data_IF_352254590923
#
_entry.id   IF_352254590923
#
_cell.length_a   1.000
_cell.length_b   1.000
_cell.length_c   1.000
_cell.angle_alpha   90.00
_cell.angle_beta   90.00
_cell.angle_gamma   90.00
#
_symmetry.space_group_name_H-M   'P 1'
#
loop_
_entity.id
_entity.type
_entity.pdbx_description
1 polymer ?
#
# COMPACT_ATOMS: atom_id res chain seq x y z
N UNK A 1 14.93 9.18 -13.24
CA UNK A 1 16.31 9.25 -14.02
C UNK A 1 16.35 8.88 -15.26
N UNK A 2 15.71 7.77 -15.60
CA UNK A 2 15.32 7.22 -17.16
C UNK A 2 14.34 7.76 -18.03
N UNK A 3 13.17 8.34 -17.62
CA UNK A 3 12.50 9.20 -18.61
C UNK A 3 12.88 10.31 -18.97
N UNK A 4 12.77 11.34 -19.67
CA UNK A 4 12.74 12.44 -20.31
C UNK A 4 12.36 12.54 -22.04
N UNK A 5 12.46 13.63 -22.47
CA UNK A 5 12.02 13.85 -24.35
C UNK A 5 10.58 13.46 -24.82
N UNK A 6 10.14 12.63 -24.18
CA UNK A 6 8.88 11.57 -24.31
C UNK A 6 7.89 12.30 -25.22
N UNK A 7 8.02 13.50 -25.43
CA UNK A 7 6.95 14.13 -26.45
C UNK A 7 7.10 14.05 -27.49
N UNK A 8 8.05 14.07 -28.23
CA UNK A 8 8.39 13.91 -29.44
C UNK A 8 7.42 12.48 -29.93
N UNK A 9 7.60 11.31 -28.77
CA UNK A 9 7.53 10.09 -29.60
C UNK A 9 5.90 9.88 -29.12
N UNK A 10 5.46 10.20 -27.78
CA UNK A 10 4.52 10.00 -27.33
C UNK A 10 3.11 11.72 -27.33
N UNK A 11 2.95 12.05 -28.30
CA UNK A 11 2.37 13.50 -27.97
C UNK A 11 1.01 13.36 -27.88
N UNK A 12 0.19 12.33 -27.90
CA UNK A 12 -1.05 12.10 -27.46
C UNK A 12 -0.92 11.49 -26.17
N UNK A 13 -0.64 10.94 -25.47
CA UNK A 13 -0.39 10.40 -24.21
C UNK A 13 0.01 11.60 -23.59
N UNK A 14 1.22 12.65 -23.76
CA UNK A 14 1.47 13.44 -23.17
C UNK A 14 0.34 14.86 -22.87
N UNK A 15 -0.31 15.05 -24.48
CA UNK A 15 -1.35 16.27 -23.96
C UNK A 15 -2.48 15.10 -22.60
N UNK A 16 -2.81 14.23 -22.92
CA UNK A 16 -3.51 12.89 -21.97
C UNK A 16 -3.06 13.77 -20.69
N UNK A 17 -1.97 13.14 -20.55
CA UNK A 17 -1.38 13.53 -19.11
C UNK A 17 -1.32 15.05 -18.95
N UNK A 18 -1.20 15.72 -19.21
CA UNK A 18 -1.48 17.01 -19.08
C UNK A 18 -2.61 17.64 -18.67
N UNK A 19 -3.54 17.19 -19.53
CA UNK A 19 -5.08 17.51 -18.88
C UNK A 19 -5.10 16.77 -17.53
N UNK A 20 -4.60 15.47 -16.84
CA UNK A 20 -5.11 14.79 -16.17
C UNK A 20 -4.21 15.69 -15.31
N UNK A 21 -3.15 15.84 -15.09
CA UNK A 21 -2.45 17.04 -14.16
C UNK A 21 -2.91 18.18 -13.86
N UNK A 22 -3.21 19.12 -14.43
CA UNK A 22 -4.38 19.92 -15.19
C UNK A 22 -5.93 19.91 -13.54
N UNK A 23 -6.58 18.95 -14.14
CA UNK A 23 -7.25 18.55 -13.55
C UNK A 23 -7.21 17.96 -11.58
N UNK A 24 -6.01 17.58 -11.69
CA UNK A 24 -5.67 16.81 -10.38
C UNK A 24 -5.32 17.75 -9.42
N UNK A 25 -4.53 18.66 -10.33
CA UNK A 25 -4.05 20.09 -9.62
C UNK A 25 -5.52 21.11 -8.90
N UNK A 26 -6.42 20.73 -9.30
CA UNK A 26 -7.74 21.98 -8.90
C UNK A 26 -7.80 22.96 -9.79
N UNK A 27 -7.45 22.82 -10.84
CA UNK A 27 -7.50 24.43 -12.19
C UNK A 27 -8.85 24.23 -12.15
N UNK A 28 -9.32 25.77 -12.50
CA UNK A 28 -10.63 25.61 -12.77
C UNK A 28 -11.32 25.34 -14.17
N UNK A 29 -12.30 25.15 -14.20
CA UNK A 29 -13.10 24.20 -15.68
C UNK A 29 -12.08 22.95 -15.99
N UNK A 30 -12.43 22.33 -14.80
CA UNK A 30 -12.06 20.99 -14.34
C UNK A 30 -12.13 19.96 -13.32
N UNK A 31 -12.42 18.68 -13.21
CA UNK A 31 -12.91 17.72 -12.22
C UNK A 31 -12.58 18.02 -10.68
N UNK A 32 -11.34 18.41 -11.26
CA UNK A 32 -10.27 18.25 -9.53
C UNK A 32 -10.94 19.71 -8.77
N UNK A 33 -11.02 21.28 -9.85
CA UNK A 33 -11.68 21.78 -8.76
C UNK A 33 -12.98 21.91 -8.40
N UNK A 34 -14.23 21.12 -8.84
CA UNK A 34 -15.60 21.12 -8.48
C UNK A 34 -15.44 20.36 -7.46
N UNK A 35 -14.80 19.17 -7.54
CA UNK A 35 -14.62 18.30 -6.18
C UNK A 35 -14.26 18.68 -4.97
N UNK A 36 -12.61 19.67 -4.88
CA UNK A 36 -11.72 20.11 -4.02
C UNK A 36 -12.48 21.24 -3.45
N UNK A 37 -13.59 22.22 -4.32
CA UNK A 37 -13.77 23.53 -3.88
C UNK A 37 -15.24 23.29 -2.81
N UNK A 38 -15.76 21.92 -3.58
CA UNK A 38 -17.13 21.18 -2.58
C UNK A 38 -16.44 20.92 -1.10
N UNK A 39 -15.57 20.07 -1.06
CA UNK A 39 -14.61 19.69 0.07
C UNK A 39 -14.30 20.82 1.17
N UNK A 40 -13.72 21.58 0.14
CA UNK A 40 -12.98 23.05 1.18
C UNK A 40 -13.96 23.71 1.83
N UNK A 41 -15.30 23.85 0.84
CA UNK A 41 -16.29 24.99 1.41
C UNK A 41 -17.61 24.00 2.42
N UNK A 42 -17.34 22.89 2.45
CA UNK A 42 -18.03 21.90 3.49
C UNK A 42 -17.03 21.63 4.90
N UNK A 43 -16.14 21.85 4.62
CA UNK A 43 -14.90 22.30 5.96
C UNK A 43 -14.77 23.36 6.59
N UNK A 44 -15.02 24.60 5.69
CA UNK A 44 -15.07 25.60 6.43
C UNK A 44 -16.56 25.81 7.10
N UNK A 45 -17.82 25.48 6.64
CA UNK A 45 -19.07 25.98 7.30
C UNK A 45 -18.97 24.94 8.64
N UNK A 46 -18.40 23.11 8.62
CA UNK A 46 -18.12 23.07 9.96
C UNK A 46 -17.00 23.21 10.82
N UNK A 47 -16.39 24.31 10.30
CA UNK A 47 -15.56 25.01 11.06
C UNK A 47 -14.19 24.18 11.39
N UNK A 48 -13.81 22.95 10.65
CA UNK A 48 -13.30 21.98 10.66
C UNK A 48 -11.50 23.04 10.08
N UNK A 49 -11.10 23.86 10.59
CA UNK A 49 -10.09 24.53 10.27
C UNK A 49 -8.92 24.39 10.39
N UNK A 50 -7.97 23.26 11.13
CA UNK A 50 -6.91 22.62 10.99
C UNK A 50 -7.31 21.37 9.95
N UNK A 51 -7.75 20.72 9.34
CA UNK A 51 -8.49 19.88 8.32
C UNK A 51 -8.24 20.80 7.09
N UNK A 52 -9.17 21.93 6.81
CA UNK A 52 -8.81 22.44 5.91
C UNK A 52 -7.72 23.28 5.61
N UNK A 53 -6.74 23.50 6.81
CA UNK A 53 -5.83 23.91 6.18
C UNK A 53 -4.27 22.98 5.89
N UNK A 54 -4.96 21.71 6.44
CA UNK A 54 -3.99 20.53 6.01
C UNK A 54 -4.41 19.73 4.47
N UNK A 55 -5.76 19.79 4.07
CA UNK A 55 -5.72 19.44 2.83
C UNK A 55 -5.15 20.78 1.85
N UNK A 56 -5.01 21.97 2.04
CA UNK A 56 -4.35 23.13 1.08
C UNK A 56 -3.02 23.25 1.13
N UNK A 57 -2.49 22.87 1.88
CA UNK A 57 -1.15 22.55 1.88
C UNK A 57 -0.77 21.28 1.05
N UNK A 58 -1.71 20.36 1.15
CA UNK A 58 -1.73 19.05 0.76
C UNK A 58 -2.03 19.30 -0.71
N UNK A 59 -2.65 20.40 -1.06
CA UNK A 59 -3.25 20.90 -2.59
C UNK A 59 -1.96 21.41 -3.42
N UNK A 60 -1.25 22.39 -2.52
CA UNK A 60 -0.08 22.93 -3.11
C UNK A 60 1.15 22.02 -3.64
N UNK A 61 1.74 21.01 -2.73
CA UNK A 61 1.89 19.57 -3.26
C UNK A 61 0.97 19.00 -4.01
N UNK A 62 0.71 18.57 -4.09
CA UNK A 62 -0.10 17.90 -5.14
C UNK A 62 0.38 18.59 -6.99
N UNK A 63 -0.09 19.82 -6.97
CA UNK A 63 0.51 20.79 -7.54
C UNK A 63 1.81 20.36 -8.34
N UNK A 64 2.72 20.27 -7.36
CA UNK A 64 3.88 20.39 -7.68
C UNK A 64 4.46 19.29 -8.06
N UNK A 65 4.13 17.84 -7.33
CA UNK A 65 4.10 16.78 -7.46
C UNK A 65 4.52 15.94 -8.88
N UNK A 66 2.19 16.38 -8.87
CA UNK A 66 1.64 15.76 -9.65
C UNK A 66 1.43 16.59 -10.95
N UNK A 67 1.12 17.77 -11.08
CA UNK A 67 0.68 18.95 -11.67
C UNK A 67 2.06 19.28 -12.69
N UNK A 68 2.93 19.08 -12.35
CA UNK A 68 4.32 20.21 -12.62
C UNK A 68 5.81 19.19 -12.93
N UNK A 69 6.07 18.32 -11.78
CA UNK A 69 7.22 17.82 -11.84
C UNK A 69 7.15 16.72 -12.70
N UNK A 70 5.82 15.22 -12.88
CA UNK A 70 5.57 14.46 -13.62
C UNK A 70 5.82 14.69 -14.77
N UNK A 71 4.84 15.49 -15.36
CA UNK A 71 4.49 15.60 -16.87
C UNK A 71 6.29 16.90 -17.40
N UNK A 72 7.01 17.49 -16.82
CA UNK A 72 8.04 18.10 -16.95
C UNK A 72 8.57 16.83 -16.91
N UNK A 73 9.46 16.37 -16.57
CA UNK A 73 10.26 15.40 -16.20
C UNK A 73 9.99 14.24 -17.01
N UNK A 74 8.99 14.01 -17.80
CA UNK A 74 8.75 12.30 -18.31
C UNK A 74 8.47 13.10 -19.63
N UNK A 75 7.90 14.30 -19.87
CA UNK A 75 7.80 14.70 -21.93
C UNK A 75 8.70 15.76 -21.87
N UNK A 76 8.83 16.50 -20.87
CA UNK A 76 9.73 17.68 -21.93
C UNK A 76 11.14 17.81 -21.09
N UNK A 77 11.60 17.30 -19.99
CA UNK A 77 13.35 17.49 -19.13
C UNK A 77 14.38 17.39 -20.55
N UNK A 78 14.84 16.45 -19.90
CA UNK A 78 16.44 16.03 -20.69
C UNK A 78 15.83 15.05 -21.46
N UNK A 79 16.93 15.06 -22.63
CA UNK A 79 16.66 13.54 -23.63
C UNK A 79 16.95 11.91 -23.14
N UNK A 80 16.17 11.01 -22.61
CA UNK A 80 16.81 10.27 -21.93
C UNK A 80 17.67 9.33 -23.02
N UNK A 81 17.24 9.61 -24.63
CA UNK A 81 17.54 8.77 -26.02
C UNK A 81 16.77 7.66 -25.80
N UNK A 82 15.49 7.32 -25.43
CA UNK A 82 14.46 6.31 -25.89
C UNK A 82 13.61 6.82 -26.64
N UNK A 83 13.83 5.60 -27.53
CA UNK A 83 13.11 6.16 -28.86
C UNK A 83 11.19 4.98 -28.97
N UNK A 84 10.29 5.32 -28.44
CA UNK A 84 9.37 4.54 -27.98
C UNK A 84 8.00 5.52 -29.34
N UNK A 85 7.44 4.18 -28.53
CA UNK A 85 5.70 4.37 -29.90
C UNK A 85 4.57 5.30 -29.21
N UNK A 86 4.03 5.40 -29.51
CA UNK A 86 2.65 5.98 -29.25
C UNK A 86 1.93 4.15 -27.80
N UNK A 87 0.85 5.02 -27.42
CA UNK A 87 0.63 3.46 -26.55
C UNK A 87 -0.33 3.03 -27.97
N UNK A 88 -0.88 2.29 -27.45
CA UNK A 88 -2.11 1.17 -28.21
C UNK A 88 -3.06 1.77 -28.37
N UNK A 89 -3.62 1.52 -29.16
CA UNK A 89 -5.26 2.25 -29.75
C UNK A 89 -6.02 2.43 -28.79
N UNK A 90 -6.47 1.61 -27.81
CA UNK A 90 -7.49 0.55 -27.14
C UNK A 90 -7.21 1.76 -25.57
N UNK A 91 -5.78 2.02 -25.11
CA UNK A 91 -5.00 2.66 -24.41
C UNK A 91 -5.14 4.28 -24.95
N UNK A 92 -5.30 4.61 -25.63
CA UNK A 92 -5.28 6.24 -26.14
C UNK A 92 -6.70 6.41 -26.24
N UNK A 93 -7.61 5.61 -26.73
CA UNK A 93 -9.19 5.92 -26.65
C UNK A 93 -9.63 6.10 -25.20
N UNK A 94 -9.36 5.19 -24.17
CA UNK A 94 -9.61 5.28 -22.66
C UNK A 94 -8.75 6.71 -22.36
N UNK A 95 -7.68 7.10 -22.32
CA UNK A 95 -7.30 8.41 -22.09
C UNK A 95 -7.69 9.82 -22.33
N UNK A 96 -8.04 9.39 -23.70
CA UNK A 96 -8.86 10.67 -24.63
C UNK A 96 -10.41 10.61 -23.86
N UNK A 97 -10.85 9.46 -23.25
CA UNK A 97 -12.06 9.74 -22.71
C UNK A 97 -11.92 10.53 -20.90
N UNK A 98 -10.95 9.62 -20.85
CA UNK A 98 -10.92 10.05 -18.93
C UNK A 98 -10.75 11.64 -19.38
N UNK A 99 -9.63 12.35 -20.01
CA UNK A 99 -9.62 13.61 -20.13
C UNK A 99 -10.94 14.46 -20.52
N UNK A 100 -11.79 13.93 -21.44
CA UNK A 100 -12.82 14.52 -21.34
C UNK A 100 -13.80 14.68 -20.77
N UNK A 101 -13.82 13.91 -19.91
CA UNK A 101 -14.92 13.35 -18.77
C UNK A 101 -14.05 14.66 -17.76
N UNK A 102 -12.45 14.59 -17.70
CA UNK A 102 -12.31 15.84 -16.97
C UNK A 102 -12.50 17.43 -16.95
N UNK A 103 -12.48 17.41 -18.32
CA UNK A 103 -12.81 18.89 -19.01
C UNK A 103 -14.36 19.34 -18.42
N UNK A 104 -15.73 17.90 -18.96
CA UNK A 104 -16.91 17.70 -18.93
C UNK A 104 -17.34 18.25 -17.69
N UNK A 105 -16.95 17.10 -16.43
CA UNK A 105 -17.37 17.54 -15.10
C UNK A 105 -16.91 19.18 -14.70
N UNK A 106 -15.75 19.19 -15.00
CA UNK A 106 -15.52 20.38 -14.39
C UNK A 106 -16.15 22.40 -15.08
N UNK A 107 -16.54 21.89 -16.46
CA UNK A 107 -17.97 22.66 -17.28
C UNK A 107 -18.91 22.65 -16.61
N UNK A 108 -19.72 21.81 -16.24
CA UNK A 108 -21.10 21.23 -15.89
C UNK A 108 -21.26 20.60 -14.64
N UNK A 109 -20.62 21.38 -13.39
CA UNK A 109 -20.71 20.76 -11.87
C UNK A 109 -22.16 20.54 -11.61
N UNK A 110 -22.89 20.78 -12.34
CA UNK A 110 -24.74 20.53 -11.82
C UNK A 110 -25.66 18.85 -12.05
N UNK A 111 -24.54 18.12 -13.16
CA UNK A 111 -24.61 17.03 -13.25
C UNK A 111 -24.03 16.26 -12.55
N UNK A 112 -22.47 16.28 -12.34
CA UNK A 112 -21.51 16.00 -11.25
C UNK A 112 -22.62 15.40 -9.90
N UNK A 113 -22.82 16.64 -9.46
CA UNK A 113 -23.43 17.05 -8.18
C UNK A 113 -24.93 16.49 -7.85
N UNK A 114 -25.61 16.40 -8.99
CA UNK A 114 -26.89 15.13 -9.30
C UNK A 114 -26.92 13.78 -8.75
N UNK A 115 -25.52 13.35 -8.85
CA UNK A 115 -25.69 12.03 -8.76
C UNK A 115 -25.43 11.31 -7.59
N UNK A 116 -24.58 13.10 -6.36
CA UNK A 116 -24.71 12.70 -5.24
C UNK A 116 -25.52 12.40 -4.31
N UNK A 117 -25.82 11.53 -3.48
CA UNK A 117 -26.83 11.04 -2.41
C UNK A 117 -27.86 11.71 -1.75
N UNK A 118 -27.27 13.17 -1.48
CA UNK A 118 -27.95 14.19 -1.09
C UNK A 118 -27.94 15.13 -1.98
N UNK A 119 -29.18 16.47 -2.32
CA UNK A 119 -29.08 17.17 -2.86
C UNK A 119 -28.16 18.77 -2.56
N UNK A 120 -27.52 19.12 -3.21
CA UNK A 120 -26.15 20.25 -2.80
C UNK A 120 -26.75 20.79 -3.47
N UNK A 121 -26.70 22.10 -2.58
CA UNK A 121 -26.64 23.36 -3.17
C UNK A 121 -25.07 24.43 -2.84
N UNK A 122 -24.65 24.11 -4.10
CA UNK A 122 -23.38 24.71 -4.23
C UNK A 122 -22.90 25.10 -5.38
N UNK A 123 -22.25 26.61 -5.47
CA UNK A 123 -21.91 26.53 -6.58
C UNK A 123 -20.31 26.58 -6.81
N UNK A 124 -19.24 26.06 -7.48
CA UNK A 124 -18.21 25.98 -7.36
C UNK A 124 -17.29 27.01 -7.96
N UNK A 125 -17.96 28.15 -8.93
CA UNK A 125 -17.41 29.11 -9.66
C UNK A 125 -17.60 30.32 -9.19
N UNK A 126 -17.73 30.80 -7.65
CA UNK A 126 -17.63 31.70 -7.01
C UNK A 126 -16.50 32.46 -7.00
N UNK A 127 -16.63 33.73 -7.54
CA UNK A 127 -14.94 34.71 -7.55
C UNK A 127 -13.77 34.46 -6.74
N UNK A 128 -14.43 34.18 -5.59
CA UNK A 128 -13.50 34.28 -4.64
C UNK A 128 -12.97 33.27 -4.62
N UNK A 129 -13.36 31.80 -4.97
CA UNK A 129 -12.68 30.74 -4.65
C UNK A 129 -12.18 30.57 -5.57
N UNK A 130 -12.40 31.18 -6.97
CA UNK A 130 -11.88 30.44 -8.39
C UNK A 130 -10.47 31.59 -8.20
N UNK A 131 -9.62 32.44 -7.61
CA UNK A 131 -9.44 33.80 -7.58
C UNK A 131 -8.11 33.21 -6.59
N UNK A 132 -8.64 32.75 -5.91
CA UNK A 132 -8.36 32.54 -4.38
C UNK A 132 -7.17 30.95 -4.78
N UNK A 133 -8.10 29.74 -5.65
CA UNK A 133 -7.43 29.01 -6.38
C UNK A 133 -6.37 29.14 -7.47
N UNK A 134 -6.44 30.13 -8.60
CA UNK A 134 -5.39 30.25 -9.25
C UNK A 134 -4.61 31.38 -8.32
N UNK A 135 -4.21 31.62 -7.23
CA UNK A 135 -3.70 32.60 -6.65
C UNK A 135 -2.54 31.31 -6.02
N UNK A 136 -3.19 30.21 -5.76
CA UNK A 136 -2.33 28.86 -5.05
C UNK A 136 -1.51 28.46 -5.93
N UNK A 137 -2.21 28.34 -7.08
CA UNK A 137 -1.45 27.42 -8.64
C UNK A 137 -0.97 28.51 -8.80
N UNK A 138 -0.72 29.86 -9.18
CA UNK A 138 0.80 30.52 -9.33
C UNK A 138 1.44 30.61 -8.56
N UNK A 139 1.69 30.35 -7.11
CA UNK A 139 2.62 30.63 -6.61
C UNK A 139 3.29 29.78 -6.30
N UNK A 140 2.62 28.64 -6.48
CA UNK A 140 3.42 26.95 -6.23
C UNK A 140 4.06 26.68 -7.59
N UNK A 141 3.35 26.91 -8.70
CA UNK A 141 4.15 27.48 -9.81
C UNK A 141 5.31 27.97 -9.71
N UNK A 142 5.35 29.14 -9.74
CA UNK A 142 6.52 29.65 -8.60
C UNK A 142 7.56 29.70 -8.28
N UNK A 143 7.16 29.46 -7.08
CA UNK A 143 7.96 28.06 -6.22
C UNK A 143 8.87 27.08 -6.56
N UNK A 144 8.33 26.12 -7.64
CA UNK A 144 9.10 25.53 -8.67
C UNK A 144 10.16 25.69 -9.61
N UNK A 145 9.69 26.78 -10.38
CA UNK A 145 10.28 27.79 -11.07
C UNK A 145 11.33 27.89 -10.41
N UNK A 146 11.55 28.74 -9.34
CA UNK A 146 12.34 29.44 -8.72
C UNK A 146 13.42 28.02 -8.11
N UNK A 147 12.63 26.97 -7.61
CA UNK A 147 13.41 25.79 -7.23
C UNK A 147 14.77 25.48 -8.12
N UNK A 148 13.68 25.21 -9.29
CA UNK A 148 14.63 24.48 -10.18
C UNK A 148 15.36 25.63 -10.66
N UNK A 149 15.13 27.14 -11.39
CA UNK A 149 16.48 27.86 -11.80
C UNK A 149 17.54 28.19 -11.04
N UNK A 150 17.38 28.45 -9.17
CA UNK A 150 18.38 28.48 -8.20
C UNK A 150 19.10 27.04 -8.06
N UNK A 151 18.72 25.80 -8.81
CA UNK A 151 19.30 24.73 -8.55
C UNK A 151 19.32 24.51 -7.19
N UNK A 152 18.38 24.44 -6.63
CA UNK A 152 17.92 23.92 -5.10
C UNK A 152 16.75 22.69 -5.34
N UNK A 153 16.54 22.87 -6.08
CA UNK A 153 15.65 21.32 -6.55
C UNK A 153 16.57 20.32 -6.86
N UNK A 154 16.56 18.97 -5.95
CA UNK A 154 17.11 17.87 -5.81
C UNK A 154 17.37 17.37 -7.22
N UNK A 155 18.90 16.97 -7.46
CA UNK A 155 19.06 16.45 -8.79
C UNK A 155 18.02 15.00 -8.83
N UNK A 156 17.92 14.56 -9.69
CA UNK A 156 17.33 13.19 -9.99
C UNK A 156 17.94 12.45 -9.59
N UNK A 157 18.15 11.49 -8.79
CA UNK A 157 18.99 10.23 -8.03
C UNK A 157 18.33 8.75 -8.57
N UNK A 158 19.29 7.87 -9.18
CA UNK A 158 18.47 6.61 -9.39
C UNK A 158 18.59 6.28 -8.08
N UNK A 159 16.81 6.54 -7.18
CA UNK A 159 16.95 5.92 -5.83
C UNK A 159 15.19 4.63 -6.20
N UNK A 160 15.34 3.83 -4.91
CA UNK A 160 14.24 2.97 -4.68
C UNK A 160 12.95 3.85 -3.96
N UNK A 161 12.19 3.71 -4.83
CA UNK A 161 10.98 4.06 -3.94
C UNK A 161 10.71 3.18 -2.92
N UNK A 162 10.08 2.97 -1.50
CA UNK A 162 9.87 2.46 -0.34
C UNK A 162 8.34 2.70 -0.38
N UNK A 163 7.81 2.07 -1.12
CA UNK A 163 5.94 2.23 -0.91
C UNK A 163 5.68 0.93 0.00
N UNK A 164 4.42 1.10 0.41
CA UNK A 164 3.92 0.22 1.27
C UNK A 164 4.38 -1.13 1.41
N UNK A 165 4.50 -1.41 0.12
CA UNK A 165 4.71 -3.38 -0.04
C UNK A 165 5.90 -3.39 0.58
N UNK A 166 7.05 -2.98 0.55
CA UNK A 166 7.98 -3.16 1.25
C UNK A 166 8.20 -3.65 2.55
N UNK A 167 7.07 -2.63 3.60
CA UNK A 167 6.98 -3.51 4.56
C UNK A 167 6.91 -4.83 4.40
N UNK A 168 5.80 -4.85 3.69
CA UNK A 168 5.12 -7.24 3.97
C UNK A 168 6.11 -7.83 3.09
N UNK A 169 6.66 -7.30 1.97
CA UNK A 169 7.74 -7.85 1.11
C UNK A 169 9.33 -8.28 1.63
N UNK A 170 9.67 -6.35 2.38
CA UNK A 170 11.14 -7.29 2.63
C UNK A 170 11.33 -7.14 4.13
N UNK A 171 10.30 -6.45 4.55
CA UNK A 171 10.84 -6.02 6.69
C UNK A 171 10.11 -7.32 7.23
N UNK A 172 8.99 -7.55 6.87
CA UNK A 172 8.40 -8.61 7.30
C UNK A 172 8.93 -9.77 7.54
N UNK A 173 9.03 -10.72 6.14
CA UNK A 173 9.60 -11.57 6.05
C UNK A 173 10.94 -11.66 6.72
N UNK A 174 11.79 -10.80 6.39
CA UNK A 174 13.20 -10.61 7.26
C UNK A 174 13.16 -10.37 9.21
N UNK A 175 12.16 -10.69 9.23
CA UNK A 175 11.40 -10.68 10.80
C UNK A 175 10.97 -11.66 10.97
N UNK A 176 9.91 -12.10 10.14
CA UNK A 176 9.62 -13.05 10.95
C UNK A 176 10.09 -14.15 9.82
N UNK A 177 10.63 -14.65 9.27
CA UNK A 177 11.53 -16.21 8.91
C UNK A 177 12.65 -16.60 10.07
N UNK A 178 13.15 -15.24 10.64
CA UNK A 178 14.18 -15.78 12.00
C UNK A 178 13.71 -16.29 12.88
N UNK A 179 12.24 -15.68 13.30
CA UNK A 179 11.52 -16.06 14.52
C UNK A 179 11.04 -17.48 14.09
N UNK A 180 10.40 -17.60 12.84
CA UNK A 180 9.68 -18.90 12.23
C UNK A 180 11.54 -20.00 12.87
N UNK A 181 12.00 -19.86 11.99
CA UNK A 181 13.32 -21.07 12.15
C UNK A 181 13.89 -21.13 13.71
N UNK A 182 13.45 -20.26 14.68
CA UNK A 182 13.58 -20.42 15.53
C UNK A 182 12.94 -21.31 16.58
N UNK A 183 11.51 -20.99 16.15
CA UNK A 183 10.11 -21.44 17.00
C UNK A 183 10.73 -23.07 16.21
N UNK A 184 10.84 -23.08 14.65
CA UNK A 184 10.92 -24.45 14.08
C UNK A 184 11.93 -25.40 15.01
N UNK A 185 13.26 -24.97 14.83
CA UNK A 185 14.44 -25.40 16.10
C UNK A 185 13.83 -25.84 17.47
N UNK A 186 13.19 -25.03 17.77
CA UNK A 186 13.49 -25.35 19.28
C UNK A 186 12.10 -26.43 19.54
N UNK A 187 11.08 -26.43 18.39
CA UNK A 187 9.84 -27.36 17.98
C UNK A 187 10.61 -28.81 18.14
N UNK A 188 11.70 -28.74 17.36
CA UNK A 188 12.57 -30.14 16.84
C UNK A 188 13.44 -31.21 18.19
N UNK A 189 13.49 -29.57 18.82
CA UNK A 189 14.46 -30.02 20.40
C UNK A 189 13.23 -30.95 21.03
N UNK A 190 11.82 -30.40 21.20
CA UNK A 190 10.89 -30.79 21.73
C UNK A 190 10.60 -32.02 21.17
N UNK A 191 10.51 -32.67 20.13
CA UNK A 191 10.13 -33.87 19.62
C UNK A 191 11.35 -34.54 20.00
N UNK A 192 12.33 -34.16 19.90
CA UNK A 192 13.67 -35.18 19.83
C UNK A 192 13.52 -35.67 21.10
N UNK A 193 13.43 -35.05 22.09
CA UNK A 193 13.48 -34.93 23.93
C UNK A 193 12.52 -35.64 23.99
N UNK A 194 10.90 -35.65 23.77
CA UNK A 194 9.61 -36.56 23.96
C UNK A 194 10.63 -37.96 23.60
N UNK A 195 10.71 -38.22 22.08
CA UNK A 195 11.15 -39.33 21.32
C UNK A 195 12.16 -40.15 22.59
N UNK A 196 12.98 -39.07 23.12
CA UNK A 196 14.30 -39.57 24.21
C UNK A 196 13.56 -40.06 25.54
N UNK A 197 12.61 -39.39 25.97
CA UNK A 197 11.65 -40.06 26.81
C UNK A 197 11.19 -40.81 27.42
N UNK A 198 10.17 -41.45 26.03
CA UNK A 198 9.16 -42.34 25.64
C UNK A 198 10.30 -43.55 25.31
N UNK A 199 11.49 -43.78 25.15
CA UNK A 199 12.81 -44.64 24.30
C UNK A 199 13.10 -45.01 26.01
N UNK A 200 13.38 -44.31 26.79
CA UNK A 200 13.88 -44.15 28.00
C UNK A 200 12.85 -45.05 28.65
N UNK A 201 11.49 -44.45 28.66
CA UNK A 201 10.23 -44.84 29.54
C UNK A 201 10.41 -46.58 29.01
N UNK A 202 10.27 -46.89 27.74
CA UNK A 202 10.05 -48.16 27.23
C UNK A 202 11.47 -48.96 27.76
N UNK A 203 13.07 -48.66 27.46
CA UNK A 203 14.00 -49.41 28.15
C UNK A 203 13.87 -49.89 29.70
N UNK A 204 13.30 -48.78 30.63
CA UNK A 204 13.27 -49.28 32.21
C UNK A 204 12.34 -50.16 31.96
N UNK A 205 11.11 -50.16 31.29
CA UNK A 205 10.10 -51.03 31.64
C UNK A 205 10.68 -52.73 31.25
N UNK A 206 11.29 -52.80 30.08
CA UNK A 206 11.83 -53.50 29.68
C UNK A 206 12.72 -54.33 30.49
N UNK A 207 13.39 -53.38 30.72
CA UNK A 207 14.46 -53.92 32.00
C UNK A 207 13.74 -54.53 33.20
N UNK A 208 12.79 -54.11 34.06
CA UNK A 208 11.75 -54.61 35.17
C UNK A 208 11.11 -55.87 34.38
N UNK A 209 10.69 -55.95 33.56
CA UNK A 209 10.28 -57.29 32.89
C UNK A 209 11.23 -58.57 32.88
N UNK A 210 12.32 -58.29 32.32
CA UNK A 210 13.60 -59.16 32.28
C UNK A 210 14.22 -59.61 33.43
N UNK A 211 14.36 -58.59 34.35
CA UNK A 211 14.86 -58.66 35.38
C UNK A 211 13.68 -59.79 36.57
N UNK A 212 12.71 -59.41 36.66
CA UNK A 212 11.54 -60.07 37.37
C UNK A 212 11.04 -61.36 36.74
N UNK A 213 12.22 -62.47 37.02
CA UNK A 213 11.46 -63.85 36.76
C UNK A 213 10.46 -64.53 37.37
N UNK A 214 9.78 -63.32 38.17
CA UNK A 214 8.42 -63.86 38.54
C UNK A 214 7.04 -63.40 37.88
N UNK A 215 7.15 -62.89 36.89
CA UNK A 215 6.12 -62.75 36.05
C UNK A 215 5.64 -63.57 34.40
N UNK A 216 6.24 -65.13 34.73
CA UNK A 216 6.33 -65.91 33.65
C UNK A 216 4.67 -66.85 34.48
N UNK A 217 3.99 -66.23 33.71
CA UNK A 217 2.58 -66.86 33.39
C UNK A 217 1.56 -66.25 33.27
N UNK A 218 0.45 -65.36 32.95
CA UNK A 218 -0.54 -64.91 33.26
C UNK A 218 -0.79 -63.62 33.42
N UNK A 219 -0.16 -62.88 32.92
CA UNK A 219 -0.14 -61.34 32.50
C UNK A 219 -0.53 -61.12 31.16
N UNK A 220 -1.69 -60.87 30.67
CA UNK A 220 -1.83 -60.88 29.01
C UNK A 220 -1.78 -60.10 28.49
N UNK A 221 -1.12 -60.05 27.19
CA UNK A 221 -1.26 -58.81 26.08
C UNK A 221 -1.98 -57.63 26.76
N UNK A 222 -3.22 -57.90 27.24
CA UNK A 222 -3.83 -57.28 28.00
C UNK A 222 -3.38 -56.07 29.12
N UNK A 223 -2.97 -56.16 29.86
CA UNK A 223 -2.53 -55.30 31.15
C UNK A 223 -1.33 -54.65 30.52
N UNK A 224 -0.55 -55.22 29.58
CA UNK A 224 0.30 -54.46 29.01
C UNK A 224 -0.47 -53.06 27.78
N UNK A 225 -1.13 -53.72 27.38
CA UNK A 225 -2.29 -52.33 26.44
C UNK A 225 -2.81 -51.62 27.72
N UNK A 226 -3.53 -51.80 28.22
CA UNK A 226 -3.80 -50.77 29.56
C UNK A 226 -3.17 -50.51 30.28
N UNK A 227 -1.75 -50.26 30.45
CA UNK A 227 -0.89 -49.32 30.78
C UNK A 227 0.08 -48.43 29.83
N UNK A 228 0.15 -49.38 28.38
CA UNK A 228 0.38 -48.10 27.17
C UNK A 228 -0.89 -47.10 27.08
N UNK A 229 -1.96 -47.35 27.23
CA UNK A 229 -2.96 -46.44 27.20
C UNK A 229 -3.47 -45.40 28.35
N UNK A 230 -2.76 -45.77 29.21
CA UNK A 230 -2.86 -45.13 30.76
C UNK A 230 -1.31 -44.19 30.46
N UNK A 231 -0.79 -44.60 29.71
CA UNK A 231 0.38 -43.60 29.49
C UNK A 231 0.46 -42.46 28.50
N UNK A 232 -0.14 -43.07 27.43
CA UNK A 232 -1.03 -42.45 26.09
C UNK A 232 -1.84 -40.96 27.00
N UNK A 233 -3.39 -41.84 27.40
CA UNK A 233 -4.10 -40.84 28.10
C UNK A 233 -2.81 -39.79 29.09
N UNK A 234 -1.91 -40.06 30.07
CA UNK A 234 -1.42 -39.06 30.76
C UNK A 234 -0.55 -37.72 29.61
N UNK A 235 -0.06 -38.62 28.63
CA UNK A 235 0.56 -37.49 27.44
C UNK A 235 -0.51 -36.47 27.36
N UNK A 236 -1.15 -36.90 26.67
CA UNK A 236 -2.28 -36.19 25.80
C UNK A 236 -3.12 -35.05 27.08
N UNK A 237 -3.27 -35.37 28.10
CA UNK A 237 -3.81 -34.50 29.51
C UNK A 237 -2.35 -33.39 29.96
N UNK A 238 -1.21 -34.41 30.08
CA UNK A 238 -0.62 -33.27 29.56
C UNK A 238 -0.18 -32.18 28.68
N UNK A 239 -0.20 -32.72 27.40
CA UNK A 239 -0.23 -31.88 26.59
C UNK A 239 -1.21 -30.91 26.36
N UNK A 240 -2.67 -31.21 26.48
CA UNK A 240 -3.70 -30.44 26.58
C UNK A 240 -3.49 -29.25 27.54
N UNK A 241 -3.36 -29.40 28.62
CA UNK A 241 -2.62 -28.68 29.89
C UNK A 241 -1.92 -27.15 29.49
N UNK A 242 -0.78 -28.05 28.25
CA UNK A 242 -0.13 -26.48 27.57
C UNK A 242 -0.88 -25.86 27.30
N UNK A 243 -1.68 -26.25 26.01
CA UNK A 243 -1.77 -25.32 25.16
C UNK A 243 -3.58 -24.76 25.33
N UNK A 244 -3.78 -25.20 26.71
CA UNK A 244 -5.08 -24.02 27.17
C UNK A 244 -4.55 -23.50 28.43
#
# INVERSE_FOLDING_TARGET
SELGGLFKFMPITAICTIIGAISISAFPLFSGFVAKSLIMSALGKEGLVFVYFMLLFASAGVLHHSGIKIPFFAFFAHESGIKTKEAPLNMIVAMIIASALCILIGIFPSYFYSILPYQIEYQPYDFSHVVGQLQLLTFAAFAFICLWHFKIYPPELNSTVLNSDWIYRKMLPGVLLPILNLINEASKKVEQFVEFMFISVKRFFANIMINNKVFDREVGQDTLMVIQLFIVLLIFIFVWKIYL
#
